data_IF_339960810755
#
_entry.id   IF_339960810755
#
_cell.length_a   1.000
_cell.length_b   1.000
_cell.length_c   1.000
_cell.angle_alpha   90.00
_cell.angle_beta   90.00
_cell.angle_gamma   90.00
#
_symmetry.space_group_name_H-M   'P 1'
#
loop_
_entity.id
_entity.type
_entity.pdbx_description
1 polymer ?
#
# COMPACT_ATOMS: atom_id res chain seq x y z
N UNK A 1 41.40 11.40 -10.16
CA UNK A 1 40.33 11.49 -10.19
C UNK A 1 40.28 12.54 -9.19
N UNK A 2 39.02 13.51 -9.18
CA UNK A 2 38.68 14.16 -8.51
C UNK A 2 37.16 14.33 -7.71
N UNK A 3 36.98 14.01 -6.18
CA UNK A 3 35.84 13.55 -5.40
C UNK A 3 34.92 14.61 -5.96
N UNK A 4 33.58 14.16 -6.25
CA UNK A 4 32.12 14.98 -6.25
C UNK A 4 32.22 16.31 -5.35
N UNK A 5 31.53 17.49 -5.38
CA UNK A 5 31.84 18.27 -4.65
C UNK A 5 30.31 18.09 -3.78
N UNK A 6 29.84 18.80 -2.89
CA UNK A 6 29.23 18.70 -2.07
C UNK A 6 27.38 18.65 -2.50
N UNK A 7 26.75 17.54 -2.38
CA UNK A 7 25.57 18.36 -3.21
C UNK A 7 25.63 17.07 -4.35
N UNK A 8 26.53 16.51 -5.02
CA UNK A 8 26.63 15.69 -5.64
C UNK A 8 27.11 14.78 -5.93
N UNK A 9 27.06 13.00 -6.66
CA UNK A 9 27.42 12.25 -6.52
C UNK A 9 27.97 11.64 -8.39
N UNK A 10 28.60 10.36 -8.09
CA UNK A 10 28.53 9.52 -9.43
C UNK A 10 29.28 7.97 -8.78
N UNK A 11 28.03 7.37 -9.31
CA UNK A 11 28.19 6.20 -8.98
C UNK A 11 29.39 4.94 -9.86
N UNK A 12 30.18 5.64 -10.90
CA UNK A 12 30.93 4.92 -11.73
C UNK A 12 32.06 5.53 -11.85
N UNK A 13 33.03 4.73 -11.37
CA UNK A 13 34.60 5.56 -11.32
C UNK A 13 34.94 5.94 -12.96
N UNK A 14 35.80 6.73 -12.83
CA UNK A 14 36.03 8.16 -14.03
C UNK A 14 34.99 8.47 -14.89
N UNK A 15 34.10 8.85 -14.34
CA UNK A 15 32.46 9.59 -14.97
C UNK A 15 33.41 10.79 -15.32
N UNK A 16 32.72 11.35 -16.31
CA UNK A 16 33.23 12.67 -16.88
C UNK A 16 31.94 14.06 -15.73
N UNK A 17 30.89 13.44 -14.91
CA UNK A 17 30.70 14.20 -14.33
C UNK A 17 29.78 13.72 -13.03
N UNK A 18 29.50 14.78 -12.46
CA UNK A 18 28.72 14.17 -11.24
C UNK A 18 27.33 14.73 -11.10
N UNK A 19 26.33 13.83 -10.26
CA UNK A 19 24.95 14.05 -10.94
C UNK A 19 24.29 14.61 -9.42
N UNK A 20 23.20 15.29 -9.44
CA UNK A 20 22.82 15.95 -8.26
C UNK A 20 22.50 14.78 -7.37
N UNK A 21 22.74 14.94 -6.00
CA UNK A 21 21.85 13.83 -4.59
C UNK A 21 20.56 14.70 -5.21
N UNK A 22 19.60 13.66 -4.78
CA UNK A 22 18.13 13.64 -4.52
C UNK A 22 18.29 14.53 -3.35
N UNK A 23 16.59 14.84 -3.02
CA UNK A 23 16.65 16.13 -1.88
C UNK A 23 15.25 15.13 -1.32
N UNK A 24 15.33 14.93 0.28
CA UNK A 24 14.30 14.31 0.72
C UNK A 24 12.96 15.16 1.39
N UNK A 25 12.52 15.82 0.97
CA UNK A 25 11.70 16.83 1.35
C UNK A 25 10.21 16.88 1.58
N UNK A 26 9.60 17.56 2.33
CA UNK A 26 7.72 17.25 2.36
C UNK A 26 7.46 16.21 3.11
N UNK A 27 6.93 14.85 2.79
CA UNK A 27 6.50 13.70 3.26
C UNK A 27 7.65 12.89 3.13
N UNK A 28 8.80 12.99 2.60
CA UNK A 28 9.89 12.25 2.41
C UNK A 28 11.01 12.34 3.73
N UNK A 29 11.70 11.47 4.43
CA UNK A 29 12.63 11.74 4.64
C UNK A 29 14.29 10.80 4.09
N UNK A 30 15.52 11.25 4.87
CA UNK A 30 16.66 10.24 4.50
C UNK A 30 16.75 9.43 5.13
N UNK A 31 16.61 8.21 4.37
CA UNK A 31 17.46 7.25 4.94
C UNK A 31 18.57 6.29 4.89
N UNK A 32 19.21 7.11 3.66
CA UNK A 32 20.43 7.32 3.53
C UNK A 32 20.84 8.54 3.11
N UNK A 33 21.41 9.19 3.70
CA UNK A 33 22.38 10.49 3.09
C UNK A 33 23.42 10.23 1.79
N UNK A 34 22.80 11.57 0.91
CA UNK A 34 24.27 11.43 -0.29
C UNK A 34 25.30 11.70 0.17
N UNK A 35 26.43 10.78 -0.50
CA UNK A 35 28.04 11.01 -0.56
C UNK A 35 28.26 10.84 -2.45
N UNK A 36 29.54 11.39 -2.25
CA UNK A 36 30.49 11.68 -3.66
C UNK A 36 29.97 10.30 -4.16
N UNK A 37 30.06 9.49 -3.78
CA UNK A 37 29.63 7.72 -4.72
C UNK A 37 28.50 7.42 -4.22
N UNK A 38 27.09 7.84 -4.13
CA UNK A 38 25.90 7.40 -3.83
C UNK A 38 25.22 8.17 -4.28
N UNK A 39 24.26 8.09 -4.60
CA UNK A 39 22.89 9.01 -4.37
C UNK A 39 22.10 8.90 -3.20
N UNK A 40 21.56 10.12 -2.85
CA UNK A 40 20.66 10.14 -0.96
C UNK A 40 19.41 8.59 -1.37
N UNK A 41 19.26 7.83 -0.61
CA UNK A 41 17.81 7.33 -0.25
C UNK A 41 16.82 8.00 0.17
N UNK A 42 16.27 7.78 -0.41
CA UNK A 42 14.68 9.01 0.72
C UNK A 42 13.56 7.64 1.19
N UNK A 43 12.74 7.11 2.15
CA UNK A 43 11.85 6.70 2.54
C UNK A 43 10.69 7.90 3.18
N UNK A 44 9.20 7.44 3.72
CA UNK A 44 8.83 7.99 3.61
C UNK A 44 8.76 8.68 5.43
N UNK A 45 7.90 9.41 6.03
CA UNK A 45 7.84 9.87 7.57
C UNK A 45 6.59 9.14 7.63
N UNK A 46 6.65 9.23 9.15
CA UNK A 46 5.83 7.97 9.67
C UNK A 46 4.18 8.54 9.38
N UNK A 47 3.55 7.56 9.32
CA UNK A 47 2.18 7.84 9.09
C UNK A 47 1.62 7.37 7.52
N UNK A 48 2.92 7.37 6.66
CA UNK A 48 3.18 7.50 5.23
C UNK A 48 3.45 6.27 4.82
N UNK A 49 3.46 5.62 3.95
CA UNK A 49 4.25 4.56 3.19
C UNK A 49 4.79 4.43 1.67
N UNK A 50 5.75 4.05 1.80
CA UNK A 50 6.82 4.32 0.03
C UNK A 50 5.36 3.84 -1.26
N UNK A 51 5.39 4.14 -2.13
CA UNK A 51 4.64 4.08 -3.23
C UNK A 51 5.74 3.81 -4.56
N UNK A 52 5.71 3.12 -5.38
CA UNK A 52 6.43 3.06 -6.60
C UNK A 52 8.18 2.85 -6.37
N UNK A 53 8.71 2.22 -7.45
CA UNK A 53 9.89 1.53 -7.33
C UNK A 53 11.03 2.94 -6.65
N UNK A 54 11.51 2.57 -5.76
CA UNK A 54 12.61 3.43 -5.24
C UNK A 54 11.84 4.64 -4.22
N UNK A 55 10.94 4.23 -3.83
CA UNK A 55 10.05 5.20 -3.25
C UNK A 55 9.75 6.87 -4.01
N UNK A 56 9.21 6.64 -4.97
CA UNK A 56 8.85 7.92 -5.81
C UNK A 56 7.98 8.97 -5.11
N UNK A 57 6.90 8.33 -4.77
CA UNK A 57 5.95 8.69 -3.72
C UNK A 57 5.44 8.15 -2.26
N UNK A 58 5.16 9.15 -1.08
CA UNK A 58 4.47 9.00 -0.19
C UNK A 58 2.92 8.78 -0.15
N UNK A 59 2.50 8.28 -0.09
CA UNK A 59 1.04 7.44 0.39
C UNK A 59 0.64 7.26 2.11
N UNK A 60 -0.31 7.91 2.39
CA UNK A 60 -1.01 8.27 3.38
C UNK A 60 -1.28 6.73 3.91
N UNK A 61 -0.71 5.92 5.12
CA UNK A 61 -0.81 4.53 5.88
C UNK A 61 -1.93 4.60 6.25
N UNK A 62 -2.98 3.89 6.12
CA UNK A 62 -4.40 3.84 6.82
C UNK A 62 -4.35 2.53 7.17
N UNK A 63 -5.39 2.65 8.46
CA UNK A 63 -5.66 1.47 9.37
C UNK A 63 -6.45 0.69 8.88
N UNK A 64 -7.18 -0.50 9.91
CA UNK A 64 -7.80 -1.38 9.51
C UNK A 64 -9.55 -0.78 9.62
N UNK A 65 -9.96 -1.31 8.69
CA UNK A 65 -11.71 -0.48 8.91
C UNK A 65 -11.75 0.68 7.63
N UNK A 66 -9.86 0.85 7.53
CA UNK A 66 -10.04 2.26 5.91
C UNK A 66 -9.35 1.81 4.92
N UNK A 67 -9.70 2.79 3.90
CA UNK A 67 -9.16 3.00 2.60
C UNK A 67 -8.40 3.87 2.14
N UNK A 68 -7.04 3.53 1.35
CA UNK A 68 -6.38 4.95 0.51
C UNK A 68 -7.42 5.75 -0.02
N UNK A 69 -8.09 6.73 -0.34
CA UNK A 69 -8.52 7.20 -1.35
C UNK A 69 -7.14 8.35 -2.07
N UNK A 70 -7.81 9.21 -2.93
CA UNK A 70 -7.65 10.58 -3.37
C UNK A 70 -7.44 11.81 -2.39
N UNK A 71 -8.10 11.68 -1.82
CA UNK A 71 -8.04 12.75 -0.37
C UNK A 71 -7.77 12.32 0.96
N UNK A 72 -6.93 10.91 1.14
CA UNK A 72 -6.67 10.29 2.25
C UNK A 72 -7.26 9.24 2.78
N UNK A 73 -7.31 8.82 4.37
CA UNK A 73 -7.74 7.31 4.51
C UNK A 73 -9.25 7.73 4.71
N UNK A 74 -10.31 6.83 4.23
CA UNK A 74 -11.44 6.93 4.48
C UNK A 74 -11.81 5.24 5.29
N UNK A 75 -12.83 5.70 6.35
CA UNK A 75 -13.91 4.36 7.06
C UNK A 75 -14.51 3.84 5.37
N UNK A 76 -14.05 2.46 5.92
CA UNK A 76 -15.00 1.57 4.85
C UNK A 76 -16.80 2.16 5.26
N UNK A 77 -17.60 2.18 3.64
CA UNK A 77 -18.57 2.51 3.87
C UNK A 77 -19.46 1.28 4.28
N UNK A 78 -20.91 1.57 4.51
CA UNK A 78 -21.95 0.34 4.99
C UNK A 78 -21.69 -0.67 3.97
N UNK A 79 -21.68 -1.79 4.69
CA UNK A 79 -21.58 -2.65 3.20
C UNK A 79 -20.42 -3.55 3.15
N UNK A 80 -19.63 -2.16 3.35
CA UNK A 80 -18.34 -2.98 2.87
C UNK A 80 -16.94 -2.78 4.26
N UNK A 81 -15.87 -4.30 4.13
CA UNK A 81 -14.95 -4.21 5.51
C UNK A 81 -13.64 -4.20 5.05
N UNK A 82 -12.61 -3.93 5.78
CA UNK A 82 -11.30 -3.68 5.22
C UNK A 82 -10.42 -4.34 6.50
N UNK A 83 -10.20 -5.59 7.09
CA UNK A 83 -9.21 -6.43 7.35
C UNK A 83 -8.00 -6.26 7.73
N UNK A 84 -7.21 -5.81 7.39
CA UNK A 84 -6.10 -5.05 7.00
C UNK A 84 -5.29 -3.89 6.66
N UNK A 85 -4.19 -3.41 7.49
CA UNK A 85 -3.99 -2.09 7.53
C UNK A 85 -3.48 -2.10 5.90
N UNK A 86 -3.55 -1.09 5.01
CA UNK A 86 -3.52 -0.27 3.80
C UNK A 86 -3.87 -1.12 2.59
N UNK A 87 -4.81 -1.82 3.53
CA UNK A 87 -5.83 -2.75 2.02
C UNK A 87 -6.96 -1.47 1.89
N UNK A 88 -7.89 -2.50 1.06
CA UNK A 88 -9.34 -1.79 0.21
C UNK A 88 -10.17 -2.53 0.86
N UNK A 89 -11.36 -1.64 1.09
CA UNK A 89 -12.97 -1.63 1.53
C UNK A 89 -12.93 -3.07 0.12
N UNK A 90 -13.96 -4.24 0.52
CA UNK A 90 -14.13 -5.19 0.15
C UNK A 90 -15.64 -5.50 0.36
N UNK A 91 -16.59 -5.85 -0.05
CA UNK A 91 -18.09 -6.05 0.32
C UNK A 91 -18.56 -7.37 1.34
N UNK A 92 -19.01 -6.74 2.17
CA UNK A 92 -19.60 -8.08 2.76
C UNK A 92 -19.90 -9.31 2.39
N UNK A 93 -19.82 -10.19 2.93
CA UNK A 93 -20.01 -11.49 3.11
C UNK A 93 -22.04 -11.89 2.67
N UNK A 94 -22.52 -12.11 1.85
CA UNK A 94 -24.14 -12.14 1.57
C UNK A 94 -24.22 -13.77 2.48
N UNK A 95 -24.76 -13.90 3.50
CA UNK A 95 -25.67 -14.88 4.25
C UNK A 95 -26.79 -14.91 3.42
N UNK A 96 -26.57 -16.50 3.14
CA UNK A 96 -28.45 -17.19 2.43
C UNK A 96 -29.59 -17.05 3.63
N UNK A 97 -30.38 -15.88 3.24
CA UNK A 97 -31.76 -15.99 3.85
C UNK A 97 -31.31 -15.10 4.86
N UNK A 98 -30.44 -14.28 4.48
CA UNK A 98 -30.08 -13.13 6.07
C UNK A 98 -29.47 -13.71 7.32
N UNK A 99 -29.28 -14.68 6.99
CA UNK A 99 -28.88 -15.36 9.06
C UNK A 99 -27.40 -15.00 9.19
N UNK A 100 -27.38 -13.78 9.59
CA UNK A 100 -26.57 -13.14 10.33
C UNK A 100 -26.37 -13.66 11.53
N UNK A 101 -25.28 -14.51 12.02
CA UNK A 101 -24.98 -14.37 13.32
C UNK A 101 -24.29 -13.29 14.20
N UNK A 102 -23.21 -12.57 13.00
CA UNK A 102 -22.46 -11.58 13.97
C UNK A 102 -22.32 -10.21 12.56
N UNK A 103 -23.09 -9.02 13.37
CA UNK A 103 -23.18 -8.27 12.23
C UNK A 103 -21.54 -7.68 11.40
N UNK A 104 -21.88 -7.39 10.55
CA UNK A 104 -20.47 -6.57 9.96
C UNK A 104 -20.27 -5.69 10.35
N UNK A 105 -19.11 -5.10 10.38
CA UNK A 105 -18.39 -3.79 10.81
C UNK A 105 -17.06 -2.97 9.26
N UNK A 106 -16.92 -2.07 9.62
CA UNK A 106 -16.19 -1.49 8.71
C UNK A 106 -14.56 -2.19 8.66
N UNK A 107 -14.45 -2.80 10.06
CA UNK A 107 -12.53 -3.39 9.88
C UNK A 107 -12.98 -4.93 10.00
N UNK A 108 -14.48 -5.49 9.81
CA UNK A 108 -14.33 -7.08 10.25
C UNK A 108 -15.72 -7.15 9.04
N UNK A 109 -15.57 -8.35 8.74
CA UNK A 109 -17.05 -9.34 7.73
C UNK A 109 -18.00 -9.55 8.74
N UNK A 110 -19.39 -9.87 7.94
CA UNK A 110 -20.01 -10.38 8.97
C UNK A 110 -19.59 -12.32 8.57
N UNK A 111 -20.20 -12.16 10.08
CA UNK A 111 -20.92 -14.44 10.17
C UNK A 111 -21.84 -14.56 9.83
N UNK A 112 -22.09 -15.57 8.78
CA UNK A 112 -23.04 -16.27 9.01
C UNK A 112 -23.28 -17.49 9.71
N UNK A 113 -24.80 -17.86 10.54
CA UNK A 113 -25.06 -18.84 11.31
C UNK A 113 -24.65 -19.81 10.70
N UNK A 114 -24.95 -20.30 9.25
CA UNK A 114 -24.42 -21.48 8.41
C UNK A 114 -23.48 -21.42 7.56
N UNK A 115 -22.29 -21.97 7.83
CA UNK A 115 -21.13 -21.75 6.46
C UNK A 115 -21.41 -21.11 5.25
N UNK A 116 -22.10 -20.37 4.11
CA UNK A 116 -22.06 -20.16 3.19
C UNK A 116 -21.75 -21.17 1.81
N UNK A 117 -22.59 -21.80 1.60
CA UNK A 117 -22.07 -22.59 0.64
C UNK A 117 -21.85 -21.67 -0.91
N UNK A 118 -20.12 -22.19 -0.82
CA UNK A 118 -19.82 -21.98 -1.99
C UNK A 118 -20.69 -22.44 -2.99
N UNK A 119 -21.24 -21.18 -3.90
CA UNK A 119 -21.89 -20.87 -4.76
C UNK A 119 -20.56 -21.58 -6.25
N UNK A 120 -20.10 -22.38 -6.13
CA UNK A 120 -19.17 -23.29 -7.50
C UNK A 120 -20.65 -24.28 -8.14
N UNK A 121 -21.43 -23.56 -8.72
CA UNK A 121 -22.45 -24.81 -10.06
C UNK A 121 -21.06 -24.33 -10.60
N UNK A 122 -20.38 -25.03 -10.91
CA UNK A 122 -19.61 -26.19 -11.98
C UNK A 122 -20.40 -27.33 -12.32
N UNK A 123 -21.63 -27.11 -12.73
CA UNK A 123 -22.55 -28.31 -13.55
C UNK A 123 -21.61 -28.84 -14.94
N UNK A 124 -20.92 -29.99 -15.03
CA UNK A 124 -20.77 -30.68 -15.77
C UNK A 124 -21.64 -31.41 -16.05
N UNK A 125 -22.11 -31.32 -17.06
CA UNK A 125 -22.73 -32.20 -17.58
C UNK A 125 -22.17 -33.78 -18.07
N UNK A 126 -22.49 -34.53 -18.04
CA UNK A 126 -21.52 -35.73 -18.59
C UNK A 126 -22.33 -36.18 -20.17
N UNK A 127 -21.70 -35.90 -21.05
CA UNK A 127 -22.02 -36.51 -22.71
C UNK A 127 -21.78 -38.02 -22.50
N UNK A 128 -22.81 -38.85 -22.90
CA UNK A 128 -22.83 -40.23 -23.60
C UNK A 128 -22.10 -40.14 -24.78
#
# INVERSE_FOLDING_TARGET
CKPCPAGTFSSAAGSSGCRMCRQCEGPFRYFKNCSSTSDAECTCKEGYRCGGGGCTFCTRSCGVGQESTRNGCHTCRYGTFNDQPNGSCKNWTMCSGNQILVPGTPAKDVICKHASVTSTLVTTVPTT
#
